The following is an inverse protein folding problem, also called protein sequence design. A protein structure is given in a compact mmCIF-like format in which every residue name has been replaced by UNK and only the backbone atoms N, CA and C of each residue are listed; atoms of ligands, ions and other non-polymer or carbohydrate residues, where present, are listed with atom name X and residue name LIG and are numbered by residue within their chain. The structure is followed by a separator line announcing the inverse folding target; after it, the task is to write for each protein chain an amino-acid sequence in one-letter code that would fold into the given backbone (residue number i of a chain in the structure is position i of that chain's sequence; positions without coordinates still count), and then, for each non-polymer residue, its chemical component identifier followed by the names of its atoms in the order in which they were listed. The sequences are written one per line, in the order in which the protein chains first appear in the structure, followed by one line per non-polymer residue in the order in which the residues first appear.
data_IF_002910900225
#
_entry.id   IF_002910900225
#
_cell.length_a   1.000
_cell.length_b   1.000
_cell.length_c   1.000
_cell.angle_alpha   90.00
_cell.angle_beta   90.00
_cell.angle_gamma   90.00
#
_symmetry.space_group_name_H-M   'P 1'
#
loop_
_entity.id
_entity.type
_entity.pdbx_description
1 polymer ?
#
# COMPACT_ATOMS: atom_id res chain seq x y z
N UNK A 1 -10.36 -11.26 -4.27
CA UNK A 1 -10.43 -9.73 -4.50
C UNK A 1 -10.65 -10.35 -6.07
N UNK A 2 -9.81 -10.78 -6.68
CA UNK A 2 -9.72 -10.83 -8.10
C UNK A 2 -10.72 -11.34 -8.83
N UNK A 3 -11.54 -11.90 -8.07
CA UNK A 3 -12.91 -12.66 -8.62
C UNK A 3 -14.01 -11.72 -8.84
N UNK A 4 -13.60 -10.29 -8.48
CA UNK A 4 -14.48 -9.03 -8.58
C UNK A 4 -14.41 -8.34 -9.34
N UNK A 5 -13.06 -8.26 -10.73
CA UNK A 5 -13.23 -7.61 -11.64
C UNK A 5 -14.28 -7.89 -12.48
N UNK A 6 -14.88 -6.63 -13.74
CA UNK A 6 -15.80 -6.63 -14.29
C UNK A 6 -14.95 -7.08 -15.53
N UNK A 7 -16.32 -7.75 -15.95
CA UNK A 7 -16.09 -8.59 -17.55
C UNK A 7 -15.45 -7.79 -18.78
N UNK A 8 -15.17 -6.50 -18.83
CA UNK A 8 -14.85 -5.56 -19.45
C UNK A 8 -13.82 -5.47 -18.96
N UNK A 9 -13.09 -5.74 -17.22
CA UNK A 9 -11.92 -5.05 -17.88
C UNK A 9 -10.70 -5.16 -18.19
N UNK A 10 -9.62 -4.30 -18.34
CA UNK A 10 -8.60 -3.72 -19.24
C UNK A 10 -7.06 -4.83 -18.37
N UNK A 11 -6.21 -4.90 -19.20
CA UNK A 11 -4.84 -5.63 -18.47
C UNK A 11 -4.69 -5.16 -17.94
N UNK A 12 -4.30 -3.20 -17.90
CA UNK A 12 -4.07 -2.29 -16.84
C UNK A 12 -4.76 -2.83 -15.77
N UNK A 13 -5.75 -2.57 -15.97
CA UNK A 13 -6.93 -2.81 -14.51
C UNK A 13 -5.82 -3.92 -13.89
N UNK A 14 -6.56 -5.19 -14.09
CA UNK A 14 -5.69 -5.97 -13.69
C UNK A 14 -4.49 -6.35 -13.47
N UNK A 15 -3.65 -5.45 -13.96
CA UNK A 15 -2.20 -4.86 -13.28
C UNK A 15 -2.29 -4.23 -12.30
N UNK A 16 -2.98 -3.14 -12.18
CA UNK A 16 -3.25 -2.21 -10.97
C UNK A 16 -3.61 -2.92 -9.73
N UNK A 17 -4.54 -3.45 -9.93
CA UNK A 17 -5.02 -4.86 -9.01
C UNK A 17 -4.37 -5.71 -8.19
N UNK A 18 -3.36 -6.51 -9.46
CA UNK A 18 -2.07 -7.11 -8.37
C UNK A 18 -1.20 -6.34 -7.98
N UNK A 19 -0.88 -5.05 -8.44
CA UNK A 19 -0.27 -4.34 -7.48
C UNK A 19 -0.38 -3.86 -6.34
N UNK A 20 -2.08 -3.24 -6.29
CA UNK A 20 -2.11 -3.00 -4.95
C UNK A 20 -2.20 -4.06 -3.79
N UNK A 21 -2.46 -5.36 -4.27
CA UNK A 21 -2.35 -6.64 -3.77
C UNK A 21 -1.44 -6.51 -3.36
N UNK A 22 -0.26 -6.83 -4.23
CA UNK A 22 0.90 -6.92 -3.67
C UNK A 22 1.72 -6.06 -2.89
N UNK A 23 1.73 -4.78 -2.82
CA UNK A 23 1.55 -3.57 -1.75
C UNK A 23 1.08 -3.39 0.23
N UNK A 24 -0.31 -4.40 -0.68
CA UNK A 24 -0.67 -4.33 0.81
C UNK A 24 -0.08 -5.58 1.54
N UNK A 25 -0.17 -7.03 0.67
CA UNK A 25 0.46 -7.96 1.35
C UNK A 25 1.84 -7.70 1.89
N UNK A 26 2.83 -7.04 1.25
CA UNK A 26 4.32 -6.69 1.67
C UNK A 26 4.35 -5.88 2.75
N UNK A 27 3.24 -4.96 2.87
CA UNK A 27 3.29 -4.31 3.89
C UNK A 27 2.74 -4.82 5.35
N UNK A 28 1.90 -5.46 5.13
CA UNK A 28 1.45 -6.30 6.37
C UNK A 28 2.53 -7.56 6.56
N UNK A 29 3.04 -8.06 5.97
CA UNK A 29 4.62 -8.91 6.10
C UNK A 29 5.66 -7.90 6.64
N UNK A 30 5.54 -7.03 6.44
CA UNK A 30 7.18 -6.00 7.39
C UNK A 30 6.31 -5.01 8.26
N UNK A 31 4.84 -4.99 8.46
CA UNK A 31 4.06 -4.61 9.71
C UNK A 31 4.93 -5.98 10.77
N UNK A 32 4.40 -7.10 10.08
CA UNK A 32 4.76 -8.53 11.19
C UNK A 32 6.64 -8.91 11.74
N UNK A 33 6.79 -8.45 10.55
CA UNK A 33 8.80 -8.92 10.79
C UNK A 33 9.33 -7.40 11.70
N UNK A 34 9.06 -7.04 11.10
CA UNK A 34 9.60 -5.35 11.55
C UNK A 34 9.52 -3.92 12.30
N UNK A 35 8.00 -4.61 12.42
CA UNK A 35 6.73 -3.44 13.33
C UNK A 35 6.49 -2.75 12.46
N UNK A 36 5.80 -1.67 13.27
CA UNK A 36 5.17 -0.51 13.27
C UNK A 36 5.21 0.72 14.00
N UNK A 37 5.34 1.83 13.27
CA UNK A 37 5.54 3.13 14.12
C UNK A 37 4.03 3.70 14.61
N UNK A 38 4.41 4.50 16.03
CA UNK A 38 2.99 5.23 16.17
C UNK A 38 2.88 6.18 15.17
N UNK A 39 1.54 6.71 15.03
CA UNK A 39 1.27 7.93 14.31
C UNK A 39 2.07 9.60 14.76
N UNK A 40 2.46 9.95 15.69
CA UNK A 40 3.28 10.71 16.03
C UNK A 40 4.39 10.65 15.70
N UNK A 41 5.22 9.27 16.18
CA UNK A 41 6.48 9.06 15.69
C UNK A 41 6.98 9.50 14.10
N UNK A 42 5.77 8.64 13.13
CA UNK A 42 5.53 9.08 11.72
C UNK A 42 5.52 10.12 11.28
N UNK A 43 5.09 11.47 11.59
CA UNK A 43 4.63 12.21 11.63
C UNK A 43 5.29 13.49 12.03
N UNK A 44 5.87 13.10 13.26
CA UNK A 44 7.81 13.78 13.66
C UNK A 44 8.77 13.86 12.00
N UNK A 45 9.02 12.24 11.69
CA UNK A 45 9.87 11.88 10.72
C UNK A 45 9.88 12.21 9.21
N UNK A 46 8.20 12.33 8.77
CA UNK A 46 7.69 13.04 7.69
C UNK A 46 7.58 14.41 7.22
N UNK A 47 7.87 14.97 8.53
CA UNK A 47 7.31 17.12 8.53
C UNK A 47 8.82 17.60 7.48
N UNK A 48 10.00 16.79 8.14
CA UNK A 48 11.09 17.18 7.02
C UNK A 48 10.76 17.77 5.33
N UNK A 49 9.71 17.22 4.90
CA UNK A 49 9.75 17.14 3.66
C UNK A 49 7.91 17.85 3.21
N UNK A 50 8.04 18.22 4.39
CA UNK A 50 6.94 19.26 4.26
C UNK A 50 6.85 21.08 3.34
N UNK A 51 6.97 21.44 2.54
CA UNK A 51 7.43 22.58 1.89
C UNK A 51 6.61 23.80 2.57
N UNK A 52 7.04 24.48 3.74
CA UNK A 52 6.37 25.62 3.79
C UNK A 52 6.54 27.14 3.06
#
# INVERSE_FOLDING_TARGET
MLRKLPDDCTIEDIQYHLYVLGKVRQGLQFADTEGVLQQAEVEGLLSKWLIE
#
